data_IF_638421345650
#
_entry.id   IF_638421345650
#
_cell.length_a   1.000
_cell.length_b   1.000
_cell.length_c   1.000
_cell.angle_alpha   90.00
_cell.angle_beta   90.00
_cell.angle_gamma   90.00
#
_symmetry.space_group_name_H-M   'P 1'
#
loop_
_entity.id
_entity.type
_entity.pdbx_description
1 polymer ?
#
# COMPACT_ATOMS: atom_id res chain seq x y z
N UNK A 1 12.56 8.61 10.39
CA UNK A 1 12.46 8.49 9.22
C UNK A 1 12.19 7.08 8.80
N UNK A 2 13.07 6.30 9.76
CA UNK A 2 13.00 4.77 9.79
C UNK A 2 11.42 3.99 10.08
N UNK A 3 10.90 4.66 10.88
CA UNK A 3 9.39 4.30 11.45
C UNK A 3 8.14 4.33 10.29
N UNK A 4 8.38 5.29 9.55
CA UNK A 4 7.03 5.69 8.41
C UNK A 4 7.65 4.76 7.15
N UNK A 5 8.99 4.62 7.26
CA UNK A 5 9.22 3.28 6.19
C UNK A 5 9.06 2.17 6.40
N UNK A 6 8.84 1.80 7.73
CA UNK A 6 8.70 0.13 8.11
C UNK A 6 6.81 0.21 8.23
N UNK A 7 6.14 1.49 8.45
CA UNK A 7 5.04 1.50 8.68
C UNK A 7 4.23 1.30 6.89
N UNK A 8 5.42 1.80 5.69
CA UNK A 8 5.34 1.78 4.66
C UNK A 8 5.26 0.25 4.11
N UNK A 9 6.19 -0.76 4.28
CA UNK A 9 6.87 -2.06 3.96
C UNK A 9 4.80 -2.82 4.49
N UNK A 10 5.44 -2.55 6.03
CA UNK A 10 3.73 -3.13 6.11
C UNK A 10 2.59 -3.13 5.67
N UNK A 11 2.05 -1.97 5.47
CA UNK A 11 0.88 -1.56 4.02
C UNK A 11 1.23 -2.22 2.82
N UNK A 12 2.24 -2.16 2.75
CA UNK A 12 2.57 -2.86 0.81
C UNK A 12 2.93 -4.14 1.06
N UNK A 13 2.97 -4.71 2.12
CA UNK A 13 3.17 -6.25 2.31
C UNK A 13 1.71 -6.69 2.47
N UNK A 14 1.00 -6.11 2.83
CA UNK A 14 -0.55 -6.31 3.36
C UNK A 14 -1.71 -6.07 2.01
N UNK A 15 -0.84 -5.38 0.76
CA UNK A 15 -1.36 -5.25 -0.19
C UNK A 15 -1.05 -6.02 -1.14
N UNK A 16 -0.10 -7.50 -0.73
CA UNK A 16 0.38 -8.26 -1.59
C UNK A 16 1.26 -7.61 -3.11
N UNK A 17 2.17 -6.64 -3.12
CA UNK A 17 2.78 -5.64 -3.49
C UNK A 17 4.08 -6.59 -3.53
N UNK A 18 4.02 -7.98 -3.91
CA UNK A 18 5.21 -9.17 -3.80
C UNK A 18 5.56 -8.97 -5.18
N UNK A 19 5.38 -8.27 -6.54
CA UNK A 19 5.72 -8.59 -7.74
C UNK A 19 7.26 -8.06 -7.79
N UNK A 20 7.69 -7.26 -6.54
CA UNK A 20 9.31 -6.74 -6.99
C UNK A 20 9.96 -6.68 -5.92
N UNK A 21 10.56 -8.10 -4.92
CA UNK A 21 10.98 -7.38 -4.38
C UNK A 21 12.42 -6.43 -3.85
N UNK A 22 13.11 -6.35 -5.32
CA UNK A 22 13.86 -4.95 -5.14
C UNK A 22 13.54 -4.07 -4.84
N UNK A 23 12.42 -3.34 -5.33
CA UNK A 23 11.87 -1.87 -4.81
C UNK A 23 11.58 -1.79 -3.41
N UNK A 24 11.10 -2.65 -2.85
CA UNK A 24 11.40 -2.60 -0.53
C UNK A 24 13.00 -2.50 -0.53
N UNK A 25 13.68 -2.54 -0.76
CA UNK A 25 15.53 -2.58 -0.63
C UNK A 25 15.17 -0.83 -1.31
N UNK A 26 14.73 -0.09 -2.18
CA UNK A 26 14.79 1.36 -2.79
C UNK A 26 13.82 2.44 -2.33
N UNK A 27 12.88 1.82 -1.09
CA UNK A 27 11.63 3.09 -0.83
C UNK A 27 12.35 4.47 -0.66
N UNK A 28 13.39 4.87 -0.30
CA UNK A 28 13.73 5.83 -0.32
C UNK A 28 13.95 6.94 -2.23
N UNK A 29 13.92 6.29 -3.00
CA UNK A 29 13.74 6.59 -4.78
C UNK A 29 11.78 6.73 -5.01
N UNK A 30 11.71 7.46 -5.69
CA UNK A 30 10.53 7.89 -6.18
C UNK A 30 9.94 6.35 -6.17
N UNK A 31 8.65 6.38 -6.18
CA UNK A 31 7.84 4.80 -6.35
C UNK A 31 7.50 4.83 -7.61
N UNK A 32 7.32 3.24 -7.98
CA UNK A 32 6.96 3.37 -9.58
C UNK A 32 5.32 3.80 -9.50
N UNK A 33 5.08 3.91 -10.48
CA UNK A 33 3.82 4.33 -11.09
C UNK A 33 3.14 3.17 -10.84
N UNK A 34 3.33 1.88 -10.68
CA UNK A 34 2.36 0.81 -10.56
C UNK A 34 1.55 0.50 -9.40
N UNK A 35 2.80 1.09 -8.20
CA UNK A 35 2.76 1.02 -6.80
C UNK A 35 1.41 2.12 -6.60
N UNK A 36 1.92 3.28 -6.97
CA UNK A 36 1.40 4.54 -6.66
C UNK A 36 -0.32 3.95 -6.91
N UNK A 37 -0.52 3.49 -8.26
CA UNK A 37 -1.38 2.79 -8.86
C UNK A 37 -2.37 1.86 -7.62
N UNK A 38 -1.54 0.81 -7.32
CA UNK A 38 -2.11 0.03 -6.36
C UNK A 38 -2.76 0.70 -5.22
N UNK A 39 -2.18 1.11 -4.82
CA UNK A 39 -2.49 2.01 -3.35
C UNK A 39 -3.49 2.81 -3.62
N UNK A 40 -4.03 3.70 -5.13
CA UNK A 40 -5.02 4.21 -4.99
C UNK A 40 -5.82 3.07 -5.12
N UNK A 41 -6.40 2.12 -5.98
CA UNK A 41 -6.94 0.96 -5.83
C UNK A 41 -7.70 0.55 -4.64
N UNK A 42 -6.61 0.41 -3.25
CA UNK A 42 -6.80 0.15 -2.15
C UNK A 42 -7.16 1.26 -1.20
N UNK A 43 -7.54 1.95 -1.74
CA UNK A 43 -8.05 3.62 -0.91
C UNK A 43 -8.98 3.28 -1.36
N UNK A 44 -9.77 3.08 -2.64
CA UNK A 44 -10.85 3.30 -3.24
C UNK A 44 -11.77 1.85 -2.41
N UNK A 45 -11.03 0.95 -2.29
CA UNK A 45 -11.67 -0.20 -1.82
C UNK A 45 -11.97 -0.19 -0.58
N UNK A 46 -11.03 0.79 0.43
CA UNK A 46 -11.43 0.77 1.80
C UNK A 46 -12.78 1.69 2.00
N UNK A 47 -12.82 2.45 0.55
CA UNK A 47 -14.03 3.22 1.10
C UNK A 47 -15.51 2.67 0.43
N UNK A 48 -14.97 1.73 -0.03
CA UNK A 48 -16.50 1.02 0.02
C UNK A 48 -17.15 0.20 0.90
N UNK A 49 -15.93 -0.07 2.19
CA UNK A 49 -16.39 -1.24 3.18
C UNK A 49 -18.15 -0.64 3.86
N UNK A 50 -18.88 -1.13 3.73
CA UNK A 50 -19.81 -1.08 4.16
C UNK A 50 -20.24 -1.27 5.72
N UNK A 51 -19.55 -0.50 6.29
CA UNK A 51 -19.64 -0.45 8.26
C UNK A 51 -21.22 0.39 8.36
N UNK A 52 -22.26 0.16 7.37
CA UNK A 52 -23.36 0.41 8.34
C UNK A 52 -23.73 -1.36 8.49
N UNK A 53 -24.36 -1.31 9.73
CA UNK A 53 -25.27 -2.70 10.02
C UNK A 53 -26.21 -2.28 9.67
N UNK A 54 -27.06 -2.84 8.79
CA UNK A 54 -28.28 -2.49 8.56
C UNK A 54 -29.12 -2.76 9.49
N UNK A 55 -29.79 -1.73 10.26
CA UNK A 55 -30.20 -1.74 11.55
C UNK A 55 -32.33 -2.33 10.81
#
# INVERSE_FOLDING_TARGET
MEERKLELLRKLSRLGIQKDPQWLDRLDEPAPLWVVLEMMVAMLEQRESPHQPFD
#
